data_IF_776022080973
#
_entry.id   IF_776022080973
#
_cell.length_a   1.000
_cell.length_b   1.000
_cell.length_c   1.000
_cell.angle_alpha   90.00
_cell.angle_beta   90.00
_cell.angle_gamma   90.00
#
_symmetry.space_group_name_H-M   'P 1'
#
loop_
_entity.id
_entity.type
_entity.pdbx_description
1 polymer ?
#
# COMPACT_ATOMS: atom_id res chain seq x y z
N UNK A 1 -2.73 24.47 -18.30
CA UNK A 1 -2.89 24.55 -16.72
C UNK A 1 -1.64 25.27 -16.32
N UNK A 2 -1.49 26.95 -16.20
CA UNK A 2 -0.07 27.10 -15.79
C UNK A 2 0.39 26.96 -14.60
N UNK A 3 -0.36 26.59 -13.44
CA UNK A 3 0.18 26.88 -11.73
C UNK A 3 0.00 25.24 -11.07
N UNK A 4 0.49 24.23 -12.36
CA UNK A 4 0.34 22.80 -11.68
C UNK A 4 1.80 22.55 -11.24
N UNK A 5 2.38 22.05 -10.23
CA UNK A 5 3.53 21.57 -9.95
C UNK A 5 4.31 20.57 -10.69
N UNK A 6 5.58 20.91 -11.00
CA UNK A 6 6.39 19.95 -12.03
C UNK A 6 6.94 18.69 -10.89
N UNK A 7 6.65 18.88 -9.61
CA UNK A 7 7.15 17.93 -9.00
C UNK A 7 5.92 17.66 -8.45
N UNK A 8 5.81 15.99 -8.49
CA UNK A 8 4.98 14.96 -7.91
C UNK A 8 5.30 14.69 -5.92
N UNK A 9 4.85 14.42 -5.09
CA UNK A 9 5.39 13.57 -4.03
C UNK A 9 4.24 12.89 -3.63
N UNK A 10 4.20 11.78 -3.47
CA UNK A 10 2.86 10.84 -2.88
C UNK A 10 3.34 10.30 -1.72
N UNK A 11 3.06 9.99 -0.36
CA UNK A 11 3.29 9.87 0.62
C UNK A 11 2.26 9.12 0.87
N UNK A 12 2.35 7.72 1.17
CA UNK A 12 1.64 7.01 1.71
C UNK A 12 1.49 5.74 2.97
N UNK A 13 0.47 4.97 3.61
CA UNK A 13 0.87 4.03 4.41
C UNK A 13 1.48 2.93 4.05
N UNK A 14 1.42 2.70 2.52
CA UNK A 14 2.10 1.52 2.41
C UNK A 14 1.46 0.16 2.23
N UNK A 15 -0.47 0.48 2.40
CA UNK A 15 -1.30 -0.58 1.67
C UNK A 15 -0.94 -1.54 0.58
N UNK A 16 -1.71 -2.52 0.27
CA UNK A 16 -1.45 -3.04 -0.82
C UNK A 16 -1.72 -2.18 -1.76
N UNK A 17 -3.05 -1.88 -2.37
CA UNK A 17 -2.77 -0.91 -3.46
C UNK A 17 -1.97 0.10 -3.53
N UNK A 18 -1.11 0.54 -2.45
CA UNK A 18 0.29 1.67 -2.85
C UNK A 18 1.45 0.87 -2.71
N UNK A 19 1.51 -0.48 -2.89
CA UNK A 19 3.02 -1.40 -2.67
C UNK A 19 3.43 -1.22 -4.33
N UNK A 20 4.61 -0.23 -4.59
CA UNK A 20 5.34 0.36 -5.39
C UNK A 20 6.08 -0.72 -6.22
N UNK A 21 6.27 -2.05 -5.57
CA UNK A 21 6.83 -3.22 -6.28
C UNK A 21 5.43 -3.87 -7.11
N UNK A 22 4.73 -3.87 -7.18
CA UNK A 22 3.42 -4.02 -7.99
C UNK A 22 3.39 -3.32 -9.35
N UNK A 23 3.17 -4.11 -10.18
CA UNK A 23 3.12 -4.12 -11.46
C UNK A 23 2.35 -2.91 -11.81
N UNK A 24 0.74 -3.12 -11.44
CA UNK A 24 -0.44 -2.41 -11.66
C UNK A 24 -0.27 -0.79 -10.76
N UNK A 25 0.42 -0.73 -9.94
CA UNK A 25 0.79 0.09 -9.06
C UNK A 25 1.92 1.62 -10.07
N UNK A 26 2.92 0.26 -10.26
CA UNK A 26 4.00 0.92 -11.35
C UNK A 26 3.41 1.81 -12.98
N UNK A 27 2.26 0.98 -12.91
CA UNK A 27 1.84 1.28 -14.37
C UNK A 27 0.73 2.64 -14.23
N UNK A 28 -0.14 2.51 -13.16
CA UNK A 28 -0.69 3.38 -12.42
C UNK A 28 0.07 5.47 -12.36
N UNK A 29 0.98 4.66 -11.88
CA UNK A 29 2.16 5.82 -11.34
C UNK A 29 2.99 6.46 -12.96
N UNK A 30 3.37 5.64 -13.39
CA UNK A 30 4.13 6.02 -14.81
C UNK A 30 2.90 6.53 -15.76
N UNK A 31 1.53 6.15 -15.90
CA UNK A 31 0.35 7.06 -16.34
C UNK A 31 -0.03 8.18 -15.68
N UNK A 32 -0.01 8.62 -14.38
CA UNK A 32 0.06 9.74 -13.80
C UNK A 32 0.98 11.14 -13.74
N UNK A 33 2.41 10.08 -14.04
CA UNK A 33 3.34 11.09 -14.49
C UNK A 33 2.97 11.81 -15.84
N UNK A 34 2.93 11.16 -17.11
CA UNK A 34 2.73 11.16 -18.11
C UNK A 34 1.55 12.15 -18.19
N UNK A 35 0.20 11.76 -18.07
CA UNK A 35 -1.13 12.87 -18.07
C UNK A 35 -0.92 13.76 -17.15
N UNK A 36 0.15 14.09 -16.24
CA UNK A 36 0.51 15.08 -15.05
C UNK A 36 1.67 16.35 -16.11
N UNK A 37 2.38 15.56 -16.86
CA UNK A 37 3.50 16.33 -17.38
C UNK A 37 4.40 16.53 -16.33
N UNK A 38 4.60 15.21 -15.62
CA UNK A 38 5.53 15.88 -14.15
C UNK A 38 6.63 15.71 -14.74
N UNK A 39 8.02 16.26 -14.26
CA UNK A 39 9.17 16.35 -14.24
C UNK A 39 9.76 15.37 -13.21
N UNK A 40 9.52 15.43 -12.31
CA UNK A 40 9.95 13.86 -11.19
C UNK A 40 7.90 14.03 -10.44
N UNK A 41 7.74 12.34 -10.13
CA UNK A 41 7.10 11.53 -9.52
C UNK A 41 8.08 11.23 -8.39
N UNK A 42 7.63 10.89 -7.57
CA UNK A 42 7.84 9.82 -6.38
C UNK A 42 6.94 9.78 -5.93
N UNK A 43 6.36 7.80 -5.77
CA UNK A 43 5.38 7.84 -4.28
C UNK A 43 6.32 6.84 -3.65
N UNK A 44 5.88 7.35 -2.35
CA UNK A 44 6.82 6.92 -1.22
C UNK A 44 6.02 6.09 0.10
N UNK A 45 6.42 5.22 0.14
CA UNK A 45 5.66 4.58 1.43
C UNK A 45 6.49 4.58 2.95
N UNK A 46 5.41 5.05 4.20
CA UNK A 46 6.14 4.80 5.11
C UNK A 46 6.58 2.92 5.61
N UNK A 47 7.99 3.09 5.70
CA UNK A 47 8.85 1.51 6.66
C UNK A 47 7.90 1.18 7.36
N UNK A 48 8.06 -0.41 7.23
CA UNK A 48 6.87 -1.03 8.06
C UNK A 48 7.54 -0.94 9.53
N UNK A 49 6.40 -0.58 11.17
CA UNK A 49 6.53 -0.16 11.98
C UNK A 49 7.06 0.91 12.38
N UNK A 50 7.23 1.98 11.42
CA UNK A 50 7.72 3.44 11.56
C UNK A 50 6.26 4.21 11.28
N UNK A 51 4.83 3.88 11.93
CA UNK A 51 3.58 4.17 11.47
C UNK A 51 4.02 5.73 12.00
N UNK A 52 4.00 6.31 12.90
CA UNK A 52 4.62 6.61 13.83
C UNK A 52 4.97 8.27 13.37
N UNK A 53 5.88 8.35 12.07
CA UNK A 53 6.54 8.87 11.28
C UNK A 53 5.20 9.19 10.08
N UNK A 54 4.32 8.41 9.70
CA UNK A 54 3.33 9.12 8.84
C UNK A 54 2.66 9.84 9.03
N UNK A 55 2.63 10.96 7.94
CA UNK A 55 1.80 11.88 7.85
C UNK A 55 0.30 11.87 8.01
N UNK A 56 -0.12 10.48 6.83
CA UNK A 56 -1.33 10.09 6.84
C UNK A 56 -1.77 9.59 7.91
N UNK A 57 -1.00 8.74 9.23
CA UNK A 57 -1.61 8.19 10.25
C UNK A 57 -2.06 9.47 11.17
N UNK A 58 -1.19 10.48 11.05
CA UNK A 58 -1.12 11.87 11.98
C UNK A 58 -2.74 12.47 11.71
N UNK A 59 -3.29 12.61 10.64
CA UNK A 59 -4.28 13.32 10.78
C UNK A 59 -5.60 12.36 10.75
N UNK A 60 -5.12 10.89 11.42
CA UNK A 60 -6.60 10.29 11.64
C UNK A 60 -6.86 10.32 12.33
N UNK A 61 -6.16 10.84 13.39
CA UNK A 61 -6.57 11.30 15.21
C UNK A 61 -8.11 12.60 14.84
N UNK A 62 -7.63 13.20 13.90
CA UNK A 62 -8.48 14.76 13.47
C UNK A 62 -9.69 13.96 12.77
N UNK A 63 -9.28 13.08 11.61
CA UNK A 63 -10.69 12.55 11.42
C UNK A 63 -11.31 11.65 12.17
N UNK A 64 -11.24 11.15 13.03
CA UNK A 64 -11.73 10.26 13.84
C UNK A 64 -12.49 11.33 14.61
N UNK A 65 -12.33 12.49 15.05
CA UNK A 65 -14.12 13.59 15.38
C UNK A 65 -15.09 13.69 15.30
N UNK A 66 -14.69 13.00 13.51
CA UNK A 66 -15.75 13.27 12.51
C UNK A 66 -17.19 11.85 12.79
N UNK A 67 -16.20 10.76 13.37
CA UNK A 67 -16.85 9.90 13.22
C UNK A 67 -17.52 9.39 15.14
N UNK A 68 -16.74 10.08 15.93
CA UNK A 68 -17.66 9.86 17.24
C UNK A 68 -18.89 10.02 17.31
N UNK A 69 -19.42 9.10 17.96
CA UNK A 69 -21.00 8.62 17.87
C UNK A 69 -21.79 8.56 17.15
N UNK A 70 -20.88 8.08 15.86
CA UNK A 70 -21.90 7.91 14.56
C UNK A 70 -21.96 6.30 14.44
N UNK A 71 -23.04 6.15 13.63
CA UNK A 71 -23.50 4.53 13.12
C UNK A 71 -23.60 4.78 11.55
N UNK A 72 -23.23 3.98 11.39
CA UNK A 72 -23.20 4.19 9.75
C UNK A 72 -24.20 2.45 9.40
N UNK A 73 -25.44 3.42 8.53
CA UNK A 73 -26.17 1.93 7.45
C UNK A 73 -26.13 2.60 6.48
N UNK A 74 -26.23 2.07 5.17
CA UNK A 74 -26.91 2.40 3.95
C UNK A 74 -28.57 2.84 4.32
N UNK A 75 -29.13 3.06 3.01
CA UNK A 75 -30.67 2.95 2.82
C UNK A 75 -30.98 1.58 2.36
N UNK A 76 -32.14 1.32 2.80
CA UNK A 76 -32.65 -0.15 2.48
C UNK A 76 -33.32 0.24 0.75
N UNK A 77 -32.39 -0.32 0.11
CA UNK A 77 -32.79 -0.74 -1.57
C UNK A 77 -34.43 -1.41 -1.52
N UNK A 78 -34.91 -1.15 -3.08
CA UNK A 78 -36.28 -2.42 -3.13
C UNK A 78 -35.50 -3.49 -2.69
N UNK A 79 -37.19 -3.99 -2.08
CA UNK A 79 -37.24 -5.69 -1.86
C UNK A 79 -36.33 -6.70 -2.95
N UNK A 80 -36.86 -6.50 -4.58
CA UNK A 80 -36.14 -7.45 -5.44
C UNK A 80 -34.47 -6.90 -5.56
N UNK A 81 -33.69 -5.53 -5.24
CA UNK A 81 -32.47 -5.22 -5.18
C UNK A 81 -31.96 -6.01 -4.23
N UNK A 82 -32.47 -5.95 -2.90
CA UNK A 82 -32.01 -6.40 -1.77
C UNK A 82 -32.17 -7.62 -2.08
N UNK A 83 -33.09 -8.90 -2.41
CA UNK A 83 -32.76 -10.05 -2.69
C UNK A 83 -31.68 -10.04 -3.28
N UNK A 84 -31.60 -9.78 -4.59
CA UNK A 84 -30.48 -10.18 -5.60
C UNK A 84 -28.99 -9.71 -4.59
N UNK A 85 -28.72 -8.39 -4.09
CA UNK A 85 -27.76 -7.85 -3.21
C UNK A 85 -27.48 -9.34 -2.49
N UNK A 86 -28.36 -10.12 -1.22
CA UNK A 86 -28.17 -10.72 -0.42
C UNK A 86 -27.32 -12.07 -1.24
N UNK A 87 -27.50 -12.52 -2.44
CA UNK A 87 -26.83 -13.64 -2.73
C UNK A 87 -25.38 -13.04 -3.46
N UNK A 88 -25.42 -12.03 -3.26
CA UNK A 88 -23.84 -11.82 -3.80
C UNK A 88 -22.68 -12.21 -2.39
N UNK A 89 -21.86 -12.70 -2.23
CA UNK A 89 -21.21 -12.43 -1.10
C UNK A 89 -19.58 -12.47 -0.98
N UNK A 90 -19.05 -11.70 -2.50
CA UNK A 90 -17.76 -11.55 -2.75
C UNK A 90 -18.25 -10.45 -3.20
N UNK A 91 -16.85 -8.87 -3.28
CA UNK A 91 -16.77 -7.77 -3.60
C UNK A 91 -16.68 -7.74 -5.60
N UNK A 92 -16.21 -9.22 -6.21
CA UNK A 92 -16.47 -9.35 -7.48
C UNK A 92 -17.12 -10.08 -7.76
N UNK A 93 -18.52 -10.77 -7.21
CA UNK A 93 -19.64 -11.24 -7.27
C UNK A 93 -20.49 -9.37 -6.84
N UNK A 94 -20.46 -8.79 -6.63
CA UNK A 94 -21.39 -7.90 -6.16
C UNK A 94 -21.16 -7.02 -7.63
N UNK A 95 -19.53 -6.71 -7.64
CA UNK A 95 -19.75 -6.00 -9.07
C UNK A 95 -19.96 -6.66 -10.19
N UNK A 96 -19.87 -7.82 -10.75
CA UNK A 96 -20.05 -8.57 -11.56
C UNK A 96 -21.94 -8.74 -11.72
N UNK A 97 -22.57 -8.59 -10.87
CA UNK A 97 -23.79 -8.69 -10.33
C UNK A 97 -24.35 -7.19 -10.45
N UNK A 98 -23.90 -5.88 -10.57
CA UNK A 98 -24.34 -4.41 -11.37
C UNK A 98 -24.11 -4.21 -12.05
N UNK A 99 -22.62 -4.77 -12.72
CA UNK A 99 -22.53 -5.16 -14.24
C UNK A 99 -23.54 -5.51 -14.93
N UNK A 100 -23.82 -6.40 -14.43
CA UNK A 100 -24.88 -7.22 -15.07
C UNK A 100 -26.48 -7.01 -15.17
N UNK A 101 -26.54 -6.04 -14.47
CA UNK A 101 -27.84 -5.25 -13.75
C UNK A 101 -28.01 -3.57 -13.35
N UNK A 102 -28.31 -3.18 -14.23
CA UNK A 102 -28.34 -1.32 -14.35
C UNK A 102 -29.03 -1.14 -13.18
N UNK A 103 -30.16 -1.70 -12.63
CA UNK A 103 -31.05 -1.33 -11.63
C UNK A 103 -30.46 -1.64 -10.40
N UNK A 104 -30.21 -2.81 -9.97
CA UNK A 104 -29.01 -3.16 -8.69
C UNK A 104 -28.08 -2.25 -8.66
N UNK A 105 -27.29 -1.82 -9.83
CA UNK A 105 -26.47 -0.68 -9.51
C UNK A 105 -27.17 0.34 -8.90
N UNK A 106 -28.17 1.31 -10.14
CA UNK A 106 -28.49 2.37 -9.84
C UNK A 106 -28.65 2.16 -7.85
N UNK A 107 -29.63 1.55 -8.04
CA UNK A 107 -30.05 1.58 -6.29
C UNK A 107 -29.16 0.91 -5.34
N UNK A 108 -27.97 0.71 -5.75
CA UNK A 108 -26.90 0.11 -4.92
C UNK A 108 -26.10 1.43 -4.55
N UNK A 109 -25.88 3.02 -5.10
CA UNK A 109 -25.50 3.78 -5.79
C UNK A 109 -25.87 4.51 -4.52
N UNK A 110 -27.22 4.69 -4.66
CA UNK A 110 -28.22 5.76 -4.06
C UNK A 110 -28.36 4.96 -2.75
N UNK A 111 -28.29 3.94 -2.20
CA UNK A 111 -28.48 3.18 -0.76
C UNK A 111 -27.16 4.18 0.28
N UNK A 112 -25.79 4.14 -0.52
CA UNK A 112 -24.68 4.53 -0.08
C UNK A 112 -25.05 5.84 -0.20
N UNK A 113 -25.67 6.67 -0.99
CA UNK A 113 -25.72 8.18 -1.29
C UNK A 113 -25.40 8.77 0.10
N UNK A 114 -26.32 8.67 0.78
CA UNK A 114 -26.68 9.67 1.80
C UNK A 114 -25.78 9.04 3.12
N UNK A 115 -25.34 8.31 3.35
CA UNK A 115 -23.88 7.75 4.11
C UNK A 115 -22.93 8.42 3.91
N UNK A 116 -22.69 7.99 2.58
CA UNK A 116 -21.45 9.32 1.85
C UNK A 116 -21.59 10.69 2.45
N UNK A 117 -22.90 11.20 2.09
CA UNK A 117 -23.29 12.91 2.17
C UNK A 117 -23.31 13.63 3.72
N UNK A 118 -23.47 12.37 4.34
CA UNK A 118 -23.20 12.32 5.74
C UNK A 118 -22.37 12.90 6.06
N UNK A 119 -21.16 11.89 6.01
CA UNK A 119 -19.53 11.51 6.23
C UNK A 119 -18.88 12.71 5.64
N UNK A 120 -19.24 13.43 4.23
CA UNK A 120 -18.60 14.72 3.50
C UNK A 120 -19.39 16.17 4.69
N UNK A 121 -20.28 15.80 5.05
CA UNK A 121 -20.98 17.22 5.86
C UNK A 121 -20.28 17.15 7.10
N UNK A 122 -19.92 16.43 7.58
CA UNK A 122 -18.98 16.04 9.27
C UNK A 122 -17.63 16.41 9.18
N UNK A 123 -16.84 15.30 8.00
CA UNK A 123 -15.13 15.68 7.61
C UNK A 123 -15.57 17.41 7.41
N UNK A 124 -16.06 17.85 6.14
CA UNK A 124 -15.72 19.51 6.00
C UNK A 124 -15.81 20.00 7.09
N UNK A 125 -16.55 19.89 8.33
CA UNK A 125 -16.46 20.28 9.49
C UNK A 125 -15.07 20.72 10.13
N UNK A 126 -13.84 19.86 9.82
CA UNK A 126 -12.89 19.60 10.57
C UNK A 126 -11.76 20.33 9.54
N UNK A 127 -10.79 20.66 10.62
CA UNK A 127 -9.33 21.71 9.81
C UNK A 127 -8.29 20.89 10.67
N UNK A 128 -7.01 21.28 9.83
CA UNK A 128 -5.89 21.18 10.66
C UNK A 128 -5.28 22.50 10.00
N UNK A 129 -5.04 23.07 11.43
CA UNK A 129 -4.12 24.33 11.42
C UNK A 129 -4.91 25.26 10.55
N UNK A 130 -5.92 24.99 10.98
CA UNK A 130 -6.80 26.66 10.39
C UNK A 130 -7.49 26.11 8.78
N UNK A 131 -6.68 25.02 8.21
CA UNK A 131 -7.23 24.73 7.16
C UNK A 131 -8.12 23.50 6.89
N UNK A 132 -9.65 23.89 6.38
CA UNK A 132 -10.30 23.68 6.20
C UNK A 132 -9.96 21.83 4.77
N UNK A 133 -10.52 20.69 5.80
CA UNK A 133 -10.30 20.02 4.54
C UNK A 133 -10.96 20.02 3.49
N UNK A 134 -10.57 18.94 2.15
CA UNK A 134 -11.28 19.13 0.81
C UNK A 134 -11.31 17.93 0.43
N UNK A 135 -13.43 17.55 0.29
CA UNK A 135 -13.44 16.54 -0.10
C UNK A 135 -13.26 16.48 -1.55
N UNK A 136 -12.71 15.64 -2.40
CA UNK A 136 -13.02 15.32 -3.21
C UNK A 136 -13.84 13.96 -4.35
N UNK A 137 -14.62 14.51 -5.22
CA UNK A 137 -15.88 13.39 -5.89
C UNK A 137 -14.47 12.23 -6.49
N UNK A 138 -15.25 10.86 -6.27
CA UNK A 138 -14.75 9.62 -6.82
C UNK A 138 -14.35 10.26 -8.53
N UNK A 139 -13.58 9.56 -8.71
CA UNK A 139 -13.20 9.69 -10.36
C UNK A 139 -14.05 8.64 -11.10
N UNK A 140 -14.98 9.50 -12.08
CA UNK A 140 -15.62 8.68 -13.37
C UNK A 140 -14.84 8.03 -14.10
N UNK A 141 -15.53 7.14 -14.85
CA UNK A 141 -14.79 6.03 -15.66
C UNK A 141 -14.00 6.48 -16.74
N UNK A 142 -14.65 7.42 -17.48
CA UNK A 142 -14.17 8.67 -18.27
C UNK A 142 -12.78 9.17 -18.00
N UNK A 143 -12.52 9.23 -16.31
CA UNK A 143 -11.18 9.90 -16.23
C UNK A 143 -10.60 8.95 -15.82
N UNK A 144 -10.63 7.96 -15.19
CA UNK A 144 -10.06 6.31 -15.24
C UNK A 144 -9.54 6.04 -16.17
N UNK A 145 -10.22 6.44 -17.34
CA UNK A 145 -10.48 5.99 -18.84
C UNK A 145 -8.78 6.60 -19.58
N UNK A 146 -9.31 8.04 -19.63
CA UNK A 146 -7.97 8.83 -19.68
C UNK A 146 -6.89 9.25 -18.79
N UNK A 147 -7.02 8.19 -17.70
CA UNK A 147 -5.46 8.43 -17.39
C UNK A 147 -4.62 6.94 -17.58
N UNK A 148 -5.74 6.17 -18.05
CA UNK A 148 -4.80 4.73 -18.79
C UNK A 148 -4.53 5.18 -20.32
N UNK A 149 -5.27 5.85 -21.08
CA UNK A 149 -4.64 6.29 -21.90
C UNK A 149 -3.59 7.08 -22.27
N UNK A 150 -2.83 7.63 -21.31
CA UNK A 150 -1.82 8.61 -21.16
C UNK A 150 -0.36 7.54 -20.73
N UNK A 151 -0.94 6.02 -20.58
CA UNK A 151 0.12 5.32 -21.04
C UNK A 151 0.69 4.44 -22.47
N UNK A 152 -0.46 4.47 -23.10
CA UNK A 152 -0.61 4.08 -24.41
C UNK A 152 0.48 5.02 -25.32
N UNK A 153 1.04 6.18 -24.83
CA UNK A 153 1.79 6.87 -25.70
C UNK A 153 3.01 6.49 -25.66
N UNK A 154 2.93 5.73 -24.18
CA UNK A 154 4.69 4.76 -23.96
C UNK A 154 4.61 3.70 -24.80
N UNK A 155 3.75 3.02 -24.32
CA UNK A 155 3.16 1.55 -24.93
C UNK A 155 1.94 0.91 -25.40
N UNK A 156 1.59 1.11 -26.82
CA UNK A 156 0.39 0.79 -27.56
C UNK A 156 -0.64 -0.13 -27.53
N UNK A 157 0.13 -1.76 -27.15
CA UNK A 157 -0.22 -2.65 -26.79
C UNK A 157 -0.73 -3.31 -25.52
N UNK A 158 -0.76 -1.87 -24.74
CA UNK A 158 -1.00 -2.34 -23.15
C UNK A 158 -2.56 -2.26 -23.05
N UNK A 159 -2.84 -3.40 -22.27
CA UNK A 159 -4.49 -3.10 -21.75
C UNK A 159 -4.39 -3.36 -20.56
N UNK A 160 -5.57 -3.17 -19.68
CA UNK A 160 -6.16 -2.96 -18.61
C UNK A 160 -5.81 -4.28 -17.87
N UNK A 161 -5.52 -4.62 -18.15
CA UNK A 161 -5.43 -6.42 -17.74
C UNK A 161 -3.95 -6.50 -17.76
N UNK A 162 -2.72 -6.24 -18.10
CA UNK A 162 -1.90 -6.04 -17.74
C UNK A 162 -1.50 -5.90 -16.48
N UNK A 163 -1.31 -6.26 -15.56
CA UNK A 163 -1.30 -6.13 -14.16
C UNK A 163 0.14 -6.24 -13.41
N UNK A 164 0.75 -7.34 -14.00
CA UNK A 164 1.78 -7.90 -13.32
C UNK A 164 3.08 -7.41 -13.78
N UNK A 165 4.09 -7.48 -13.10
CA UNK A 165 5.44 -7.27 -13.26
C UNK A 165 6.29 -8.37 -14.87
N UNK A 166 5.22 -9.63 -14.78
CA UNK A 166 5.90 -10.23 -15.95
C UNK A 166 4.89 -10.03 -17.20
N UNK A 167 3.45 -9.46 -16.70
CA UNK A 167 3.40 -9.25 -18.23
C UNK A 167 3.55 -8.00 -18.98
N UNK A 168 4.33 -7.14 -18.12
CA UNK A 168 5.07 -5.59 -18.64
C UNK A 168 6.52 -6.09 -19.12
N UNK A 169 6.98 -6.79 -18.65
CA UNK A 169 8.52 -7.67 -18.71
C UNK A 169 8.38 -7.20 -20.94
N UNK A 170 7.62 -7.91 -21.00
CA UNK A 170 7.35 -8.47 -22.55
C UNK A 170 7.04 -6.94 -23.58
N UNK A 171 6.66 -5.80 -22.92
CA UNK A 171 6.89 -4.81 -23.74
C UNK A 171 8.13 -3.75 -23.56
N UNK A 172 9.04 -4.00 -24.85
CA UNK A 172 10.58 -3.74 -24.49
C UNK A 172 11.07 -2.15 -24.21
N UNK A 173 10.02 -1.76 -25.15
CA UNK A 173 10.02 0.17 -25.04
C UNK A 173 9.87 0.20 -23.40
N UNK A 174 8.34 0.03 -22.84
CA UNK A 174 7.75 0.56 -21.37
C UNK A 174 9.50 -0.14 -20.89
N UNK A 175 9.72 -1.32 -20.65
CA UNK A 175 11.05 -1.62 -19.77
C UNK A 175 12.12 -0.95 -19.88
N UNK A 176 12.76 -0.45 -20.68
CA UNK A 176 13.93 0.22 -21.03
C UNK A 176 13.85 1.72 -20.31
N UNK A 177 11.93 1.97 -20.91
CA UNK A 177 11.49 3.39 -19.77
C UNK A 177 12.04 3.61 -18.53
N UNK A 178 11.66 1.97 -17.89
CA UNK A 178 11.40 2.17 -16.18
C UNK A 178 12.76 1.64 -15.97
N UNK A 179 13.69 0.95 -16.32
CA UNK A 179 15.28 0.46 -16.72
C UNK A 179 16.29 1.83 -16.17
N UNK A 180 15.53 3.12 -17.34
CA UNK A 180 16.51 4.44 -17.44
C UNK A 180 16.02 5.50 -16.41
N UNK A 181 14.68 5.77 -16.71
CA UNK A 181 13.71 6.54 -16.13
C UNK A 181 13.68 6.85 -14.16
N UNK A 182 13.31 5.32 -14.38
CA UNK A 182 12.54 4.95 -13.23
C UNK A 182 13.63 4.16 -11.90
N UNK A 183 13.47 4.65 -10.84
CA UNK A 183 13.89 4.14 -9.59
C UNK A 183 13.30 3.43 -8.56
N UNK A 184 12.93 2.02 -8.90
CA UNK A 184 12.52 0.92 -7.79
C UNK A 184 13.08 0.22 -6.87
N UNK A 185 12.33 0.82 -5.58
CA UNK A 185 13.17 0.46 -4.29
C UNK A 185 11.58 -0.04 -3.50
N UNK A 186 11.96 -0.74 -2.40
CA UNK A 186 11.24 -1.78 -1.13
C UNK A 186 10.25 -0.45 -0.95
N UNK A 187 10.48 0.61 -0.77
CA UNK A 187 9.38 1.90 0.00
C UNK A 187 9.20 3.08 -1.14
N UNK A 188 9.97 2.98 -2.38
CA UNK A 188 9.39 4.03 -3.41
C UNK A 188 9.45 3.73 -4.06
N UNK A 189 8.47 4.48 -5.58
CA UNK A 189 8.56 4.43 -7.14
C UNK A 189 8.83 5.64 -7.54
N UNK A 190 10.12 6.20 -8.13
CA UNK A 190 10.14 6.91 -8.59
C UNK A 190 10.43 7.45 -10.17
N UNK A 191 10.48 8.16 -10.57
CA UNK A 191 10.33 8.63 -11.66
C UNK A 191 10.80 10.00 -12.62
N UNK A 192 11.77 10.03 -13.10
CA UNK A 192 12.94 11.55 -13.41
C UNK A 192 12.40 11.34 -14.90
N UNK A 193 12.34 12.67 -15.61
CA UNK A 193 12.64 12.76 -16.79
C UNK A 193 14.09 13.01 -17.36
N UNK A 194 14.44 12.62 -18.57
CA UNK A 194 15.89 12.73 -18.70
C UNK A 194 16.16 13.68 -19.89
N UNK A 195 15.43 15.00 -19.77
CA UNK A 195 15.79 15.47 -20.59
C UNK A 195 16.66 15.36 -21.88
N UNK A 196 16.67 13.74 -22.42
CA UNK A 196 17.39 13.27 -24.29
C UNK A 196 16.32 13.68 -25.04
N UNK A 197 16.53 14.60 -26.07
CA UNK A 197 16.07 14.93 -27.44
C UNK A 197 15.49 13.19 -28.19
N UNK A 198 16.27 12.02 -27.76
CA UNK A 198 15.38 11.23 -28.62
C UNK A 198 14.78 10.05 -27.42
N UNK A 199 14.51 10.88 -26.21
CA UNK A 199 13.28 9.66 -25.70
C UNK A 199 12.22 10.52 -26.05
N UNK A 200 11.43 9.01 -26.67
CA UNK A 200 9.87 9.23 -27.13
C UNK A 200 9.01 9.39 -26.03
N UNK A 201 9.44 9.20 -25.00
CA UNK A 201 8.34 9.06 -23.90
C UNK A 201 7.87 10.09 -23.28
N UNK A 202 9.47 10.99 -22.83
CA UNK A 202 9.06 12.00 -21.84
C UNK A 202 9.15 13.32 -23.01
N UNK A 203 8.20 14.13 -22.44
CA UNK A 203 8.34 15.17 -22.79
C UNK A 203 9.15 16.12 -22.30
N UNK A 204 9.02 17.25 -23.38
CA UNK A 204 10.09 18.31 -22.65
C UNK A 204 10.03 18.84 -20.91
N UNK A 205 11.20 18.91 -20.01
CA UNK A 205 11.42 19.48 -19.46
C UNK A 205 10.76 20.97 -19.15
N UNK A 206 10.03 21.06 -17.96
CA UNK A 206 9.27 22.35 -17.57
C UNK A 206 9.89 23.09 -16.53
N UNK A 207 10.45 22.38 -15.91
CA UNK A 207 11.85 23.01 -14.75
C UNK A 207 12.46 24.09 -15.51
N UNK A 208 12.70 25.39 -14.30
CA UNK A 208 14.14 25.73 -14.43
C UNK A 208 15.11 24.77 -14.81
N UNK A 209 16.30 24.80 -15.84
CA UNK A 209 17.08 23.58 -16.17
C UNK A 209 18.11 23.15 -14.83
N UNK A 210 18.53 25.04 -14.20
CA UNK A 210 19.71 24.67 -12.65
C UNK A 210 19.01 23.44 -11.87
N UNK A 211 17.46 24.32 -12.09
CA UNK A 211 16.86 23.34 -10.98
C UNK A 211 16.62 21.32 -11.48
N UNK A 212 16.41 21.80 -12.64
CA UNK A 212 16.09 20.11 -13.45
C UNK A 212 17.57 19.36 -13.17
N UNK A 213 18.79 20.41 -13.31
CA UNK A 213 20.12 19.11 -13.43
C UNK A 213 20.20 18.69 -11.60
N UNK A 214 20.17 19.70 -10.51
CA UNK A 214 20.15 19.51 -9.23
C UNK A 214 19.08 18.43 -8.76
N UNK A 215 18.09 17.97 -9.47
CA UNK A 215 16.76 17.41 -9.41
C UNK A 215 17.59 15.75 -9.24
N UNK A 216 17.51 15.50 -7.87
CA UNK A 216 17.80 13.52 -8.00
C UNK A 216 17.02 12.85 -7.31
N UNK A 217 16.95 11.29 -7.54
CA UNK A 217 16.22 10.29 -6.99
C UNK A 217 17.09 10.51 -5.47
N UNK A 218 15.60 10.39 -4.92
CA UNK A 218 15.80 10.04 -3.55
C UNK A 218 16.28 8.90 -3.07
N UNK A 219 18.00 9.11 -1.81
CA UNK A 219 18.30 8.06 -1.85
C UNK A 219 18.01 7.15 -0.71
N UNK A 220 18.30 6.17 -0.79
CA UNK A 220 18.07 5.10 0.23
C UNK A 220 18.87 5.27 1.51
N UNK A 221 18.35 4.70 2.62
CA UNK A 221 19.25 4.78 3.99
C UNK A 221 20.43 4.30 4.62
N UNK A 222 21.48 4.97 5.06
CA UNK A 222 22.53 4.74 5.18
C UNK A 222 23.38 5.06 6.20
N UNK A 223 24.35 4.17 6.72
CA UNK A 223 24.46 3.79 8.20
C UNK A 223 25.22 5.02 8.62
N UNK A 224 25.29 6.27 9.41
CA UNK A 224 26.11 6.92 9.62
C UNK A 224 27.47 6.54 10.11
N UNK A 225 28.57 7.41 9.42
CA UNK A 225 29.55 6.76 9.77
C UNK A 225 30.55 7.17 11.48
N UNK A 226 30.14 8.21 12.00
CA UNK A 226 30.08 8.56 13.77
C UNK A 226 29.33 8.11 14.28
N UNK A 227 28.16 7.34 14.10
CA UNK A 227 27.12 6.41 14.81
C UNK A 227 26.71 5.53 14.18
N UNK A 228 26.59 4.31 14.35
CA UNK A 228 26.16 3.18 13.42
C UNK A 228 24.57 2.95 13.62
N UNK A 229 23.94 3.59 14.94
CA UNK A 229 23.02 3.84 15.06
C UNK A 229 21.76 5.00 14.38
N UNK A 230 22.86 5.17 13.77
CA UNK A 230 21.68 6.37 13.14
C UNK A 230 22.21 6.57 11.62
N UNK A 231 20.91 6.97 10.57
CA UNK A 231 21.41 6.97 9.34
C UNK A 231 22.21 8.49 9.22
N UNK A 232 22.56 8.82 8.08
CA UNK A 232 23.30 9.93 7.53
C UNK A 232 22.33 10.84 7.21
N UNK A 233 22.88 12.22 7.02
CA UNK A 233 21.34 13.06 6.99
C UNK A 233 21.32 13.35 5.80
N UNK A 234 20.22 13.27 5.49
CA UNK A 234 19.54 13.67 3.89
C UNK A 234 20.74 14.46 2.78
N UNK A 235 21.12 15.49 3.42
CA UNK A 235 21.74 16.33 2.47
C UNK A 235 23.57 15.80 2.07
N UNK A 236 23.86 14.85 3.24
CA UNK A 236 25.39 14.32 3.00
C UNK A 236 25.16 13.34 2.22
N UNK A 237 23.72 12.38 1.39
CA UNK A 237 23.43 11.46 0.69
C UNK A 237 22.50 11.82 -0.48
N UNK A 238 21.71 13.04 -0.51
CA UNK A 238 21.75 13.37 -1.78
C UNK A 238 21.96 13.80 -2.93
N UNK A 239 21.65 13.12 -4.20
CA UNK A 239 22.72 13.19 -5.17
C UNK A 239 23.81 11.87 -5.11
N UNK A 240 24.04 11.25 -4.12
CA UNK A 240 25.20 9.88 -3.93
C UNK A 240 24.28 8.79 -4.51
N UNK A 241 25.14 7.70 -4.88
CA UNK A 241 24.45 7.02 -5.45
C UNK A 241 24.37 5.75 -3.66
N UNK A 242 23.15 4.97 -3.71
CA UNK A 242 22.98 4.20 -2.26
C UNK A 242 22.26 2.71 -2.62
N UNK A 243 21.84 1.98 -1.47
CA UNK A 243 21.64 0.89 -1.56
C UNK A 243 20.52 0.78 -0.77
N UNK A 244 19.46 -0.53 -1.11
CA UNK A 244 18.52 -0.57 0.03
C UNK A 244 19.19 -1.86 0.94
N UNK A 245 20.29 -1.77 1.33
CA UNK A 245 21.04 -2.92 2.31
C UNK A 245 20.21 -2.47 4.03
N UNK A 246 20.82 -1.14 4.08
CA UNK A 246 20.39 -1.07 5.20
C UNK A 246 19.08 -0.35 5.22
N UNK A 247 17.88 -0.39 5.31
CA UNK A 247 16.59 -0.40 5.27
C UNK A 247 15.66 -0.50 6.31
N UNK A 248 14.90 0.25 7.05
CA UNK A 248 14.78 -0.53 8.32
C UNK A 248 14.21 -1.47 8.65
N UNK A 249 13.54 -1.96 7.84
CA UNK A 249 13.28 -3.26 7.50
C UNK A 249 14.12 -4.61 7.44
N UNK A 250 15.30 -4.23 7.30
CA UNK A 250 16.61 -5.35 7.53
C UNK A 250 17.12 -5.32 8.94
N UNK A 251 17.21 -4.14 9.09
CA UNK A 251 17.93 -3.37 10.66
C UNK A 251 16.90 -4.93 11.39
N UNK A 252 17.50 -5.37 12.68
CA UNK A 252 17.40 -6.48 13.24
C UNK A 252 16.79 -7.95 12.40
N UNK A 253 17.00 -8.00 11.26
CA UNK A 253 16.79 -9.26 10.72
C UNK A 253 18.27 -10.26 11.39
N UNK A 254 19.49 -9.26 11.90
CA UNK A 254 20.57 -10.37 12.31
C UNK A 254 20.51 -10.36 14.38
N UNK A 255 19.00 -10.32 14.24
CA UNK A 255 18.70 -10.72 15.98
C UNK A 255 17.36 -11.22 15.80
N UNK A 256 16.85 -11.46 14.80
CA UNK A 256 15.55 -12.02 15.02
C UNK A 256 16.15 -13.79 15.17
N UNK A 257 15.67 -14.20 15.86
CA UNK A 257 15.51 -15.56 16.28
C UNK A 257 15.70 -16.22 14.59
N UNK A 258 16.19 -17.58 14.84
CA UNK A 258 16.42 -18.34 13.85
C UNK A 258 14.81 -18.90 13.11
N UNK A 259 14.20 -18.07 13.03
CA UNK A 259 12.77 -18.15 12.90
C UNK A 259 12.49 -18.17 10.88
N UNK A 260 11.75 -19.21 9.92
CA UNK A 260 11.61 -19.75 9.11
C UNK A 260 11.13 -18.48 8.25
N UNK A 261 11.88 -17.82 6.97
CA UNK A 261 10.77 -16.40 6.51
C UNK A 261 9.89 -17.28 6.15
N UNK A 262 8.81 -16.41 6.66
CA UNK A 262 6.91 -16.05 6.51
C UNK A 262 6.14 -17.25 7.31
N UNK A 263 7.05 -17.91 8.29
CA UNK A 263 6.53 -18.43 9.33
C UNK A 263 5.23 -17.71 9.95
N UNK A 264 4.97 -16.19 9.66
CA UNK A 264 3.91 -15.72 10.32
C UNK A 264 2.68 -15.22 9.29
N UNK A 265 1.95 -16.27 8.44
CA UNK A 265 1.38 -16.55 7.66
C UNK A 265 -0.06 -17.24 8.11
N UNK A 266 -1.37 -16.68 8.18
CA UNK A 266 -2.46 -17.70 8.49
C UNK A 266 -2.54 -18.67 8.25
N UNK A 267 -2.32 -18.93 6.78
CA UNK A 267 -2.03 -20.72 6.30
C UNK A 267 -0.86 -21.24 7.38
N UNK A 268 -0.11 -20.65 8.18
CA UNK A 268 0.93 -21.89 8.96
C UNK A 268 0.24 -21.17 10.42
N UNK A 269 -0.95 -20.64 10.82
CA UNK A 269 -1.63 -20.71 12.32
C UNK A 269 -1.92 -22.55 12.22
N UNK A 270 -1.52 -22.76 13.32
CA UNK A 270 -2.12 -24.42 13.88
C UNK A 270 -2.97 -24.76 14.62
N UNK A 271 -2.56 -23.76 16.05
CA UNK A 271 -3.60 -23.18 17.30
C UNK A 271 -3.72 -22.10 17.90
N UNK A 272 -4.38 -21.44 18.52
CA UNK A 272 -4.37 -20.12 19.72
C UNK A 272 -4.00 -20.76 20.70
N UNK A 273 -3.22 -19.86 21.66
CA UNK A 273 -3.44 -20.34 23.12
C UNK A 273 -3.25 -18.76 23.62
N UNK A 274 -4.33 -18.76 25.19
CA UNK A 274 -4.55 -17.61 25.81
C UNK A 274 -3.45 -17.31 26.73
N UNK A 275 -2.94 -16.13 26.69
CA UNK A 275 -2.38 -15.98 28.33
C UNK A 275 -2.70 -15.50 29.02
N UNK A 276 -2.40 -15.98 30.36
CA UNK A 276 -2.59 -16.64 31.70
C UNK A 276 -2.41 -15.15 32.37
N UNK A 277 -1.19 -14.40 31.98
CA UNK A 277 -1.37 -13.30 32.71
C UNK A 277 -2.09 -11.96 32.00
N UNK A 278 -2.11 -11.44 30.54
CA UNK A 278 -2.62 -10.71 30.02
C UNK A 278 -4.21 -11.10 29.60
N UNK A 279 -4.88 -12.07 29.13
CA UNK A 279 -5.76 -12.62 28.43
C UNK A 279 -6.29 -12.49 27.57
N UNK A 280 -4.57 -12.30 26.62
CA UNK A 280 -4.74 -11.88 24.99
C UNK A 280 -4.28 -13.29 24.30
N UNK A 281 -4.90 -13.30 23.28
CA UNK A 281 -4.96 -14.73 22.39
C UNK A 281 -3.31 -14.37 21.87
N UNK A 282 -2.83 -15.80 21.67
CA UNK A 282 -1.53 -15.73 20.53
C UNK A 282 -1.35 -17.03 19.64
N UNK A 283 -1.53 -16.55 18.56
CA UNK A 283 -1.16 -17.90 17.48
C UNK A 283 -0.74 -18.67 17.76
N UNK A 284 -0.17 -19.41 17.72
CA UNK A 284 0.66 -21.01 17.24
C UNK A 284 1.27 -21.61 16.01
N UNK A 285 2.57 -21.02 15.24
CA UNK A 285 2.80 -21.25 13.94
C UNK A 285 3.52 -22.96 14.07
N UNK A 286 3.60 -23.06 12.40
CA UNK A 286 4.96 -24.24 12.35
C UNK A 286 4.76 -24.16 10.45
N UNK A 287 5.89 -24.37 10.14
CA UNK A 287 6.41 -24.61 8.59
C UNK A 287 4.76 -25.40 7.40
N UNK A 288 5.41 -26.88 9.27
CA UNK A 288 4.77 -27.97 8.19
C UNK A 288 3.57 -27.86 9.00
N UNK A 289 2.29 -28.41 8.06
CA UNK A 289 1.05 -28.93 8.56
C UNK A 289 1.11 -29.99 9.77
N UNK A 290 0.24 -30.04 10.75
CA UNK A 290 -0.09 -31.09 12.05
C UNK A 290 -0.51 -31.82 11.25
N UNK A 291 -0.01 -33.26 11.70
CA UNK A 291 -0.91 -34.65 11.64
C UNK A 291 -1.87 -34.59 12.65
N UNK A 292 -3.47 -35.00 12.61
CA UNK A 292 -4.44 -35.26 13.67
C UNK A 292 -4.07 -35.46 15.28
N UNK A 293 -2.72 -36.38 15.36
CA UNK A 293 -2.07 -36.86 16.64
C UNK A 293 -1.07 -35.58 16.97
N UNK A 294 -0.75 -34.83 16.53
CA UNK A 294 0.34 -33.91 16.61
C UNK A 294 -0.95 -32.32 17.06
N UNK A 295 -1.81 -32.39 16.28
CA UNK A 295 -3.17 -31.40 17.01
C UNK A 295 -3.33 -31.85 18.40
N UNK A 296 -4.33 -32.84 18.96
CA UNK A 296 -4.38 -33.54 19.83
C UNK A 296 -3.31 -33.28 20.83
N UNK A 297 -1.97 -33.70 20.62
CA UNK A 297 -1.00 -33.48 21.83
C UNK A 297 -0.72 -31.75 21.98
N UNK A 298 -0.77 -31.31 20.67
CA UNK A 298 -0.76 -29.13 21.14
C UNK A 298 -1.98 -28.94 22.04
N UNK A 299 -3.52 -29.84 21.50
CA UNK A 299 -4.23 -28.81 22.49
C UNK A 299 -4.35 -29.54 23.78
N UNK A 300 -4.11 -30.79 24.14
CA UNK A 300 -3.99 -31.45 25.73
C UNK A 300 -2.76 -30.70 26.37
N UNK A 301 -1.61 -30.22 25.69
CA UNK A 301 -0.72 -29.26 26.41
C UNK A 301 -1.00 -27.84 26.65
N UNK A 302 -1.57 -27.36 25.95
CA UNK A 302 -2.37 -25.86 25.81
C UNK A 302 -3.38 -26.24 27.37
N UNK A 303 -3.74 -26.95 27.19
CA UNK A 303 -4.92 -26.96 28.37
C UNK A 303 -4.69 -27.70 29.59
N UNK A 304 -3.25 -28.45 30.01
CA UNK A 304 -2.36 -29.06 30.83
C UNK A 304 -1.35 -27.75 31.28
N UNK A 305 -1.14 -26.82 30.61
CA UNK A 305 0.17 -25.49 30.82
C UNK A 305 -0.22 -24.51 30.86
N UNK A 306 0.25 -23.73 31.76
CA UNK A 306 -0.29 -22.17 31.64
C UNK A 306 1.02 -21.79 30.47
N UNK A 307 0.69 -20.83 29.45
CA UNK A 307 1.44 -20.49 28.70
C UNK A 307 1.12 -18.52 29.42
N UNK A 308 2.41 -17.82 29.35
CA UNK A 308 2.58 -16.45 29.53
C UNK A 308 3.55 -15.80 28.14
N UNK A 309 2.90 -14.57 28.05
CA UNK A 309 3.75 -13.94 26.94
C UNK A 309 4.84 -13.56 27.48
N UNK A 310 5.92 -13.90 26.67
CA UNK A 310 7.37 -13.28 26.79
C UNK A 310 7.91 -14.69 27.60
N UNK A 311 7.49 -15.32 27.98
CA UNK A 311 8.56 -17.27 27.84
C UNK A 311 9.33 -17.57 26.59
N UNK A 312 10.62 -17.81 26.92
CA UNK A 312 11.74 -18.29 26.10
C UNK A 312 11.59 -19.32 25.53
N UNK A 313 11.08 -20.10 26.90
CA UNK A 313 10.85 -21.76 26.15
C UNK A 313 9.58 -22.05 27.02
N UNK A 314 8.13 -22.41 25.69
CA UNK A 314 6.89 -22.69 26.37
C UNK A 314 6.96 -24.19 26.23
N UNK A 315 8.19 -24.89 25.35
CA UNK A 315 7.70 -26.10 25.07
C UNK A 315 9.61 -26.85 25.07
N UNK A 316 10.13 -27.71 25.80
CA UNK A 316 10.83 -28.06 25.78
C UNK A 316 11.53 -28.57 24.43
N UNK A 317 13.03 -28.67 24.41
CA UNK A 317 13.95 -28.67 23.02
C UNK A 317 13.33 -30.23 22.80
N UNK A 318 13.61 -30.81 23.21
CA UNK A 318 12.91 -32.42 22.93
C UNK A 318 11.78 -32.50 22.56
N UNK A 319 10.66 -31.39 22.79
CA UNK A 319 9.61 -32.24 22.54
C UNK A 319 8.85 -32.67 21.20
N UNK A 320 7.92 -33.68 21.04
CA UNK A 320 7.61 -34.21 19.60
C UNK A 320 6.93 -33.14 18.42
N UNK A 321 6.65 -31.98 19.40
CA UNK A 321 5.79 -31.16 17.84
C UNK A 321 6.96 -29.47 18.18
N UNK A 322 8.13 -29.44 18.56
CA UNK A 322 9.27 -28.76 18.09
C UNK A 322 10.64 -29.11 16.62
#
# INVERSE_FOLDING_TARGET
NINKPKILLLYTDGGPDHRCTYGSVQISLIALFLKGNFDFLAAVRTAPYHSWANPAERIMSILNLALQGVALKREDMSGLSEQAFEKLKTLSEIREGANSNSHLKEELIKSIKITQEFLENRTSRLSLHDLKFKIASPAIETEIDSLFESILTAESQLTINDTTLVELRKFHKLKEFIDTHCQIRQYSFQIKKCNNSECTICLPVELPIEVFDELHFLPDPEPSIADSNHYKDFSSIYGTQTSENFRPSKAGQLEADNLPQGIFNNNRVREFVECDFCGKIRCIYSMSALKKEQISTLQLKINDNDFTCGIEEWMPPSHELK
#
